data_IF_687628926945
#
_entry.id   IF_687628926945
#
_cell.length_a   1.000
_cell.length_b   1.000
_cell.length_c   1.000
_cell.angle_alpha   90.00
_cell.angle_beta   90.00
_cell.angle_gamma   90.00
#
_symmetry.space_group_name_H-M   'P 1'
#
loop_
_entity.id
_entity.type
_entity.pdbx_description
1 polymer ?
#
# COMPACT_ATOMS: atom_id res chain seq x y z
N UNK A 1 65.01 17.95 16.73
CA UNK A 1 63.42 18.25 16.96
C UNK A 1 63.18 17.21 16.57
N UNK A 2 61.93 16.42 16.49
CA UNK A 2 61.07 15.14 16.10
C UNK A 2 59.91 15.56 16.26
N UNK A 3 59.03 16.19 15.22
CA UNK A 3 57.90 16.49 15.57
C UNK A 3 57.21 14.58 14.78
N UNK A 4 56.70 14.43 15.87
CA UNK A 4 55.29 13.04 15.79
C UNK A 4 53.93 14.27 15.78
N UNK A 5 53.85 13.22 14.31
CA UNK A 5 52.71 13.46 13.48
C UNK A 5 50.94 12.67 14.44
N UNK A 6 50.69 12.88 15.01
CA UNK A 6 49.53 12.23 15.84
C UNK A 6 48.37 11.93 14.37
N UNK A 7 48.67 10.73 13.95
CA UNK A 7 47.42 10.64 13.08
C UNK A 7 45.69 10.31 13.94
N UNK A 8 45.11 11.38 13.87
CA UNK A 8 43.75 11.38 14.36
C UNK A 8 42.86 9.96 13.28
N UNK A 9 42.76 8.59 13.80
CA UNK A 9 42.08 7.91 12.64
C UNK A 9 40.34 8.22 12.99
N UNK A 10 39.51 8.78 12.32
CA UNK A 10 38.29 9.03 12.90
C UNK A 10 37.13 7.97 12.31
N UNK A 11 37.02 7.22 13.25
CA UNK A 11 35.71 5.78 13.08
C UNK A 11 34.94 6.89 12.28
N UNK A 12 34.34 5.96 11.51
CA UNK A 12 33.06 5.75 11.03
C UNK A 12 32.19 5.14 11.85
N UNK A 13 31.46 5.70 12.52
CA UNK A 13 29.81 4.94 12.83
C UNK A 13 28.84 4.55 12.02
N UNK A 14 29.31 3.45 11.27
CA UNK A 14 28.15 3.13 10.34
C UNK A 14 26.97 2.53 11.16
N UNK A 15 26.11 3.81 11.94
CA UNK A 15 24.63 3.50 12.40
C UNK A 15 24.17 2.55 10.97
N UNK A 16 23.44 1.39 11.55
CA UNK A 16 22.52 0.17 10.53
C UNK A 16 21.49 0.86 10.47
N UNK A 17 21.24 1.58 9.12
CA UNK A 17 19.99 1.78 8.76
C UNK A 17 18.64 1.26 8.94
N UNK A 18 18.05 0.88 9.83
CA UNK A 18 16.97 0.18 9.97
C UNK A 18 15.52 0.71 8.59
N UNK A 19 16.01 0.16 7.19
CA UNK A 19 15.00 0.34 6.48
C UNK A 19 13.72 -0.09 7.11
N UNK A 20 12.74 0.90 7.56
CA UNK A 20 11.55 0.39 7.87
C UNK A 20 10.67 0.28 6.46
N UNK A 21 10.30 -0.87 5.56
CA UNK A 21 9.83 -1.02 4.44
C UNK A 21 9.05 -0.15 4.56
N UNK A 22 8.30 0.89 4.05
CA UNK A 22 7.07 1.57 3.98
C UNK A 22 6.14 0.84 3.29
N UNK A 23 5.22 0.23 3.20
CA UNK A 23 4.45 0.07 2.84
C UNK A 23 3.70 0.70 1.35
N UNK A 24 3.71 0.91 0.37
CA UNK A 24 2.88 1.60 -0.30
C UNK A 24 1.79 1.47 -0.96
N UNK A 25 0.59 2.12 -0.78
CA UNK A 25 -0.72 1.98 -1.47
C UNK A 25 -1.30 2.12 -2.62
N UNK A 26 -1.38 1.66 -3.57
CA UNK A 26 -1.81 1.58 -5.06
C UNK A 26 -2.75 2.61 -5.18
N UNK A 27 -2.57 3.06 -6.27
CA UNK A 27 -3.39 4.29 -6.76
C UNK A 27 -5.17 3.80 -7.03
N UNK A 28 -6.19 3.90 -6.74
CA UNK A 28 -7.43 3.84 -6.96
C UNK A 28 -7.86 4.19 -8.49
N UNK A 29 -7.82 3.36 -9.05
CA UNK A 29 -8.24 3.29 -10.44
C UNK A 29 -9.44 4.42 -10.80
N UNK A 30 -9.26 5.08 -11.87
CA UNK A 30 -11.01 5.58 -12.37
C UNK A 30 -12.04 4.98 -12.92
N UNK A 31 -13.29 4.59 -12.34
CA UNK A 31 -14.31 3.62 -12.99
C UNK A 31 -14.96 4.34 -13.99
N UNK A 32 -14.83 4.43 -15.59
CA UNK A 32 -15.26 5.06 -16.07
C UNK A 32 -17.34 4.90 -15.87
N UNK A 33 -17.58 5.95 -16.89
CA UNK A 33 -19.42 6.15 -16.66
C UNK A 33 -19.80 5.22 -17.59
N UNK A 34 -20.76 3.86 -17.06
CA UNK A 34 -20.99 2.82 -17.44
C UNK A 34 -22.00 3.30 -18.55
N UNK A 35 -22.71 4.03 -19.08
CA UNK A 35 -23.56 4.93 -20.01
C UNK A 35 -23.31 5.21 -21.34
N UNK A 36 -21.54 6.01 -20.90
CA UNK A 36 -21.21 6.43 -22.11
C UNK A 36 -20.31 6.14 -22.28
N UNK A 37 -19.51 5.04 -21.60
CA UNK A 37 -18.66 4.54 -22.55
C UNK A 37 -18.41 3.67 -23.02
N UNK A 38 -17.35 3.57 -24.09
CA UNK A 38 -17.02 2.95 -24.84
C UNK A 38 -16.26 1.32 -24.25
N UNK A 39 -16.74 0.31 -25.24
CA UNK A 39 -16.63 -1.31 -25.50
C UNK A 39 -14.92 -0.92 -24.67
N UNK A 40 -13.87 -0.40 -25.27
CA UNK A 40 -12.68 -0.36 -24.94
C UNK A 40 -12.51 0.08 -23.57
N UNK A 41 -13.02 1.68 -23.33
CA UNK A 41 -13.15 1.55 -22.39
C UNK A 41 -13.31 0.88 -20.96
N UNK A 42 -14.25 -0.03 -21.09
CA UNK A 42 -14.45 -0.49 -19.95
C UNK A 42 -13.58 -1.79 -19.80
N UNK A 43 -13.00 -2.15 -21.67
CA UNK A 43 -12.26 -3.47 -21.12
C UNK A 43 -10.86 -2.81 -20.42
N UNK A 44 -10.40 -1.61 -20.81
CA UNK A 44 -9.19 -0.94 -20.09
C UNK A 44 -9.24 -0.96 -18.30
N UNK A 45 -10.48 -0.61 -17.93
CA UNK A 45 -10.91 0.11 -16.93
C UNK A 45 -10.73 -1.53 -16.31
N UNK A 46 -11.38 -2.50 -16.64
CA UNK A 46 -11.19 -3.57 -16.14
C UNK A 46 -10.13 -4.41 -15.94
N UNK A 47 -8.63 -3.88 -16.72
CA UNK A 47 -6.93 -4.25 -16.59
C UNK A 47 -6.79 -3.33 -15.43
N UNK A 48 -7.40 -2.12 -15.28
CA UNK A 48 -6.35 -1.15 -14.45
C UNK A 48 -7.35 -2.11 -12.89
N UNK A 49 -8.54 -2.15 -12.69
CA UNK A 49 -9.16 -3.02 -11.59
C UNK A 49 -8.62 -4.21 -11.36
N UNK A 50 -7.95 -4.95 -12.14
CA UNK A 50 -7.20 -6.38 -11.99
C UNK A 50 -6.09 -5.97 -11.35
N UNK A 51 -5.28 -5.02 -11.90
CA UNK A 51 -3.88 -4.37 -11.56
C UNK A 51 -4.06 -4.09 -10.52
N UNK A 52 -4.97 -2.97 -10.09
CA UNK A 52 -5.20 -2.56 -8.39
C UNK A 52 -5.40 -3.51 -7.31
N UNK A 53 -6.23 -4.77 -8.12
CA UNK A 53 -6.48 -5.64 -6.92
C UNK A 53 -4.94 -6.69 -6.39
N UNK A 54 -4.18 -7.20 -7.32
CA UNK A 54 -3.08 -7.27 -7.14
C UNK A 54 -1.90 -6.40 -6.64
N UNK A 55 -1.92 -5.58 -6.66
CA UNK A 55 -1.06 -4.61 -6.12
C UNK A 55 -1.49 -4.22 -4.80
N UNK A 56 -3.03 -4.04 -4.54
CA UNK A 56 -3.33 -3.91 -2.70
C UNK A 56 -3.54 -5.21 -2.12
N UNK A 57 -3.22 -6.38 -3.24
CA UNK A 57 -3.13 -7.83 -2.34
C UNK A 57 -1.43 -8.10 -1.52
N UNK A 58 -0.33 -7.15 -1.97
CA UNK A 58 0.65 -6.90 -2.23
C UNK A 58 1.07 -5.71 -0.52
N UNK A 59 0.36 -4.76 -0.83
CA UNK A 59 -0.10 -3.38 0.14
C UNK A 59 -0.25 -4.54 1.29
N UNK A 60 -1.55 -5.20 1.64
CA UNK A 60 -2.02 -5.57 2.84
C UNK A 60 -1.15 -6.65 3.01
N UNK A 61 -0.43 -7.27 2.17
CA UNK A 61 0.83 -8.40 2.74
C UNK A 61 1.59 -8.24 3.33
N UNK A 62 2.55 -6.28 2.98
CA UNK A 62 3.43 -5.69 3.42
C UNK A 62 2.94 -5.39 4.94
N UNK A 63 1.38 -4.63 4.88
CA UNK A 63 0.34 -4.13 6.49
C UNK A 63 0.50 -5.15 7.34
N UNK A 64 0.28 -6.39 6.93
CA UNK A 64 0.01 -7.69 7.75
C UNK A 64 1.21 -7.65 8.46
N UNK A 65 2.35 -7.62 7.71
CA UNK A 65 4.02 -7.76 8.62
C UNK A 65 4.33 -6.89 9.40
N UNK A 66 3.61 -5.28 9.24
CA UNK A 66 4.25 -4.35 10.07
C UNK A 66 3.29 -4.67 11.45
N UNK A 67 2.22 -5.08 10.53
CA UNK A 67 1.24 -5.05 12.24
C UNK A 67 1.52 -6.45 13.46
N UNK A 68 2.53 -7.70 12.59
CA UNK A 68 3.20 -8.80 13.23
C UNK A 68 4.24 -8.26 14.05
N UNK A 69 4.84 -7.51 13.00
CA UNK A 69 6.19 -6.49 14.01
C UNK A 69 5.83 -5.84 14.94
N UNK A 70 5.34 -5.05 15.20
CA UNK A 70 4.45 -4.01 15.79
C UNK A 70 3.94 -4.80 17.08
N UNK A 71 3.37 -5.92 17.06
CA UNK A 71 2.73 -6.62 18.03
C UNK A 71 3.70 -7.50 19.12
N UNK A 72 4.92 -8.00 18.06
CA UNK A 72 5.92 -8.41 19.20
C UNK A 72 6.78 -7.70 19.61
N UNK A 73 6.73 -6.55 18.97
CA UNK A 73 7.31 -5.24 20.02
C UNK A 73 6.11 -4.71 21.08
N UNK A 74 5.02 -4.66 21.49
CA UNK A 74 4.23 -4.27 22.57
C UNK A 74 4.51 -5.56 23.20
N UNK A 75 4.28 -6.75 22.52
CA UNK A 75 5.02 -8.05 23.84
C UNK A 75 5.96 -8.11 24.61
N UNK A 76 6.91 -7.02 24.06
CA UNK A 76 8.36 -6.53 25.06
C UNK A 76 8.22 -5.73 25.36
N UNK A 77 6.66 -4.35 25.46
CA UNK A 77 6.54 -3.56 26.52
C UNK A 77 7.28 -2.75 25.92
N UNK A 78 7.53 -1.98 23.88
CA UNK A 78 7.91 -0.75 23.65
C UNK A 78 7.21 0.06 23.20
N UNK A 79 7.76 1.14 24.21
CA UNK A 79 7.08 2.45 23.94
C UNK A 79 6.49 2.89 22.61
N UNK A 80 5.45 3.28 22.27
CA UNK A 80 4.83 3.70 20.90
C UNK A 80 4.11 2.59 19.80
N UNK A 81 5.01 1.32 20.11
CA UNK A 81 4.55 -0.17 19.50
C UNK A 81 2.75 -0.52 19.22
N UNK A 82 2.12 -0.18 20.76
CA UNK A 82 0.34 -0.36 20.01
C UNK A 82 0.00 0.84 19.75
N UNK A 83 0.51 1.89 19.41
CA UNK A 83 0.16 2.82 18.82
C UNK A 83 0.67 3.02 17.23
N UNK A 84 1.31 2.14 16.76
CA UNK A 84 2.48 2.07 15.15
C UNK A 84 1.06 1.12 14.84
N UNK A 85 0.56 -0.01 16.12
CA UNK A 85 0.14 -1.14 15.44
C UNK A 85 -1.34 -0.85 14.89
N UNK A 86 -2.06 0.10 16.15
CA UNK A 86 -3.33 0.92 15.58
C UNK A 86 -3.35 1.41 14.51
N UNK A 87 -2.28 2.48 14.03
CA UNK A 87 -2.00 2.48 12.37
C UNK A 87 -1.99 1.95 11.45
N UNK A 88 -1.29 1.13 11.64
CA UNK A 88 -1.03 -0.13 10.68
C UNK A 88 -2.42 -1.03 10.71
N UNK A 89 -3.09 -0.90 11.53
CA UNK A 89 -4.45 -2.01 11.52
C UNK A 89 -5.58 -0.99 10.26
N UNK A 90 -5.48 0.65 10.57
CA UNK A 90 -6.46 1.08 10.56
C UNK A 90 -6.26 1.47 8.88
N UNK A 91 -4.75 1.42 8.14
CA UNK A 91 -4.22 1.32 7.31
C UNK A 91 -4.94 -0.09 6.56
N UNK A 92 -4.76 -1.20 7.08
CA UNK A 92 -5.05 -2.05 6.80
C UNK A 92 -6.70 -2.21 6.17
N UNK A 93 -7.65 -1.77 6.87
CA UNK A 93 -9.23 -1.57 7.19
C UNK A 93 -9.38 -1.12 6.01
N UNK A 94 -8.77 0.48 5.83
CA UNK A 94 -9.24 1.53 4.87
C UNK A 94 -8.78 0.50 3.43
N UNK A 95 -7.15 0.17 3.28
CA UNK A 95 -7.33 -0.59 2.04
C UNK A 95 -8.12 -1.90 1.52
N UNK A 96 -8.90 -2.32 2.36
CA UNK A 96 -9.88 -3.69 2.33
C UNK A 96 -11.43 -2.77 1.75
N UNK A 97 -11.60 -1.81 2.68
CA UNK A 97 -12.83 -1.12 2.10
C UNK A 97 -12.62 -0.38 0.59
N UNK A 98 -11.29 0.30 0.51
CA UNK A 98 -11.18 0.80 -0.58
C UNK A 98 -11.06 -0.60 -2.28
N UNK A 99 -11.16 -1.53 -2.03
CA UNK A 99 -10.89 -2.80 -2.73
C UNK A 99 -12.29 -2.55 -3.01
N UNK A 100 -13.41 -2.92 -1.87
CA UNK A 100 -14.82 -3.15 -1.86
C UNK A 100 -15.00 -2.08 -2.57
N UNK A 101 -14.80 -0.90 -2.50
CA UNK A 101 -15.66 0.51 -2.77
C UNK A 101 -15.78 0.22 -4.48
N UNK A 102 -14.00 -0.16 -4.97
CA UNK A 102 -13.61 -0.05 -6.34
C UNK A 102 -14.48 -1.04 -7.64
N UNK A 103 -14.59 -2.17 -6.90
CA UNK A 103 -15.32 -3.35 -7.15
C UNK A 103 -16.66 -3.29 -7.21
N UNK A 104 -17.27 -2.35 -5.90
CA UNK A 104 -18.56 -1.91 -6.31
C UNK A 104 -19.07 -0.99 -7.70
N UNK A 105 -17.96 0.04 -7.65
CA UNK A 105 -18.45 0.75 -8.42
C UNK A 105 -17.84 0.09 -10.03
N UNK A 106 -17.22 -0.23 -10.23
CA UNK A 106 -17.12 -1.23 -11.11
C UNK A 106 -18.07 -2.50 -11.71
N UNK A 107 -18.48 -2.53 -10.95
CA UNK A 107 -19.73 -3.50 -11.42
C UNK A 107 -21.14 -3.07 -11.78
N UNK A 108 -21.02 -1.28 -10.89
CA UNK A 108 -22.23 -1.03 -11.45
C UNK A 108 -22.26 -0.18 -12.33
N UNK A 109 -21.03 0.06 -13.22
CA UNK A 109 -20.31 0.74 -14.26
C UNK A 109 -20.94 -0.33 -15.52
N UNK A 110 -20.51 -1.72 -15.29
CA UNK A 110 -20.56 -2.98 -16.06
C UNK A 110 -22.27 -3.36 -16.11
N UNK A 111 -23.10 -2.67 -15.42
CA UNK A 111 -24.63 -2.99 -15.60
C UNK A 111 -24.92 -1.74 -16.40
N UNK A 112 -24.31 -0.56 -15.90
CA UNK A 112 -24.82 0.75 -16.89
C UNK A 112 -24.44 0.52 -18.32
N UNK A 113 -23.23 0.13 -18.62
CA UNK A 113 -22.74 -0.29 -19.80
C UNK A 113 -23.67 -1.62 -20.36
N UNK A 114 -24.06 -2.30 -19.85
CA UNK A 114 -24.97 -3.31 -21.07
C UNK A 114 -26.06 -2.87 -21.12
N UNK A 115 -27.17 -2.06 -19.69
CA UNK A 115 -28.19 -1.54 -19.93
C UNK A 115 -28.29 -0.31 -21.37
N UNK A 116 -27.06 0.35 -21.20
CA UNK A 116 -27.11 1.26 -22.21
C UNK A 116 -26.52 0.90 -23.82
N UNK A 117 -26.21 -0.53 -23.83
CA UNK A 117 -25.66 -0.71 -25.29
C UNK A 117 -26.27 -2.47 -25.29
N UNK A 118 -27.84 -2.46 -25.17
CA UNK A 118 -28.61 -4.13 -25.29
C UNK A 118 -28.08 -4.32 -26.70
N UNK A 119 -28.32 -5.65 -26.54
CA UNK A 119 -27.87 -6.60 -27.64
C UNK A 119 -29.35 -6.51 -28.69
#
# INVERSE_FOLDING_TARGET
MKIQTTLLTVGLLSLPISATLACDAPETPEVPNGETASLEAMIAAQTEVKTFQASNAEYLACVDEQMATEQNLVDEGEEGAQERYALAAADYNAAVSREEQVAADFNAAIRAYKAANPD
#
